data_IF_799099838862
#
_entry.id   IF_799099838862
#
_cell.length_a   1.000
_cell.length_b   1.000
_cell.length_c   1.000
_cell.angle_alpha   90.00
_cell.angle_beta   90.00
_cell.angle_gamma   90.00
#
_symmetry.space_group_name_H-M   'P 1'
#
loop_
_entity.id
_entity.type
_entity.pdbx_description
1 polymer ?
#
# COMPACT_ATOMS: atom_id res chain seq x y z
N UNK A 1 5.88 9.34 13.32
CA UNK A 1 6.30 9.62 12.45
C UNK A 1 7.30 11.13 13.02
N UNK A 2 6.68 11.96 13.53
CA UNK A 2 7.21 13.50 14.34
C UNK A 2 8.51 13.32 14.40
N UNK A 3 8.71 12.23 15.62
CA UNK A 3 10.41 11.87 16.40
C UNK A 3 11.21 11.17 15.42
N UNK A 4 10.93 10.29 14.62
CA UNK A 4 11.75 10.20 13.43
C UNK A 4 12.16 11.51 12.18
N UNK A 5 11.06 11.96 12.31
CA UNK A 5 11.78 12.91 10.95
C UNK A 5 12.39 14.21 12.05
N UNK A 6 11.90 14.33 13.52
CA UNK A 6 13.09 15.56 14.12
C UNK A 6 14.60 14.80 14.64
N UNK A 7 14.69 13.52 14.64
CA UNK A 7 16.12 12.85 14.69
C UNK A 7 16.72 13.51 13.27
N UNK A 8 16.49 13.17 11.92
CA UNK A 8 16.92 13.32 10.79
C UNK A 8 17.26 14.95 10.16
N UNK A 9 16.31 15.63 11.44
CA UNK A 9 16.94 16.99 10.65
C UNK A 9 18.13 17.37 11.68
N UNK A 10 17.95 16.72 13.04
CA UNK A 10 18.87 16.86 13.92
C UNK A 10 20.28 16.46 13.46
N UNK A 11 20.40 15.32 12.96
CA UNK A 11 21.79 14.34 11.70
C UNK A 11 21.98 15.39 10.84
N UNK A 12 21.06 15.91 9.98
CA UNK A 12 21.05 16.59 8.80
C UNK A 12 22.10 17.72 9.66
N UNK A 13 21.25 18.60 10.79
CA UNK A 13 22.26 19.67 11.15
C UNK A 13 23.66 19.37 11.91
N UNK A 14 23.52 18.31 12.14
CA UNK A 14 24.99 17.68 12.83
C UNK A 14 26.35 17.64 12.02
N UNK A 15 25.72 16.66 10.96
CA UNK A 15 26.54 16.17 10.07
C UNK A 15 26.81 16.97 8.65
N UNK A 16 26.23 18.44 8.68
CA UNK A 16 26.06 19.49 8.01
C UNK A 16 27.45 18.97 6.76
N UNK A 17 27.37 18.30 6.06
CA UNK A 17 28.64 18.54 4.74
C UNK A 17 27.98 18.20 3.44
N UNK A 18 28.94 19.21 2.57
CA UNK A 18 28.54 18.96 1.17
C UNK A 18 28.46 17.87 0.40
N UNK A 19 27.37 16.97 0.32
CA UNK A 19 26.95 15.50 -0.63
C UNK A 19 26.26 14.90 0.27
N UNK A 20 26.25 15.02 1.74
CA UNK A 20 25.38 14.05 2.61
C UNK A 20 24.23 15.30 3.04
N UNK A 21 23.50 13.84 3.29
CA UNK A 21 21.95 14.12 3.20
C UNK A 21 21.42 12.67 3.60
N UNK A 22 20.86 12.84 5.39
CA UNK A 22 19.88 11.77 5.63
C UNK A 22 18.14 11.98 5.47
N UNK A 23 17.60 11.13 5.14
CA UNK A 23 16.74 11.54 3.91
C UNK A 23 15.51 10.32 4.92
N UNK A 24 14.41 10.47 5.03
CA UNK A 24 13.28 9.38 5.37
C UNK A 24 12.46 8.98 3.88
N UNK A 25 12.00 7.95 3.74
CA UNK A 25 11.69 7.36 2.79
C UNK A 25 10.11 6.33 3.39
N UNK A 26 8.95 6.38 2.92
CA UNK A 26 7.69 5.22 3.41
C UNK A 26 7.44 4.58 2.11
N UNK A 27 7.76 3.20 2.14
CA UNK A 27 8.23 2.44 0.96
C UNK A 27 6.93 0.93 1.60
N UNK A 28 6.12 0.20 0.77
CA UNK A 28 5.54 -0.71 0.94
C UNK A 28 6.78 -1.56 0.64
N UNK A 29 7.22 -2.26 1.57
CA UNK A 29 7.93 -3.66 1.76
C UNK A 29 7.64 -5.15 1.59
N UNK A 30 7.97 -5.66 0.57
CA UNK A 30 7.49 -7.27 0.62
C UNK A 30 7.65 -8.06 1.85
N UNK A 31 8.94 -8.20 2.37
CA UNK A 31 9.12 -9.30 2.87
C UNK A 31 9.96 -8.68 4.31
N UNK A 32 10.49 -7.65 4.05
CA UNK A 32 10.99 -6.90 5.27
C UNK A 32 9.90 -6.56 6.40
N UNK A 33 8.96 -6.76 6.32
CA UNK A 33 7.63 -6.02 7.40
C UNK A 33 7.47 -7.65 7.86
N UNK A 34 7.40 -8.75 7.03
CA UNK A 34 7.43 -10.03 7.88
C UNK A 34 8.69 -10.44 8.13
N UNK A 35 9.85 -10.42 8.08
CA UNK A 35 11.13 -10.64 8.78
C UNK A 35 11.34 -9.39 10.14
N UNK A 36 10.79 -8.77 10.35
CA UNK A 36 10.84 -7.97 11.45
C UNK A 36 9.90 -8.13 12.58
N UNK A 37 8.39 -8.30 11.96
CA UNK A 37 7.69 -9.11 12.88
C UNK A 37 8.05 -10.58 13.43
N UNK A 38 9.12 -10.93 12.64
CA UNK A 38 9.26 -12.49 13.00
C UNK A 38 10.59 -12.26 13.79
N UNK A 39 11.37 -11.16 13.58
CA UNK A 39 12.20 -10.93 14.83
C UNK A 39 12.19 -10.52 15.94
N UNK A 40 10.87 -9.28 15.67
CA UNK A 40 10.40 -8.47 16.75
C UNK A 40 9.69 -10.12 18.31
N UNK A 41 9.10 -10.81 17.48
CA UNK A 41 8.62 -12.21 18.38
C UNK A 41 9.65 -12.78 18.73
N UNK A 42 10.50 -12.88 18.50
CA UNK A 42 11.56 -13.46 18.48
C UNK A 42 12.74 -12.39 19.68
N UNK A 43 12.45 -11.27 20.00
CA UNK A 43 13.16 -10.65 20.90
C UNK A 43 12.04 -10.37 21.76
N UNK A 44 10.92 -11.24 21.90
CA UNK A 44 10.00 -10.81 22.55
C UNK A 44 8.98 -10.00 23.22
N UNK A 45 9.49 -8.72 22.12
CA UNK A 45 8.35 -8.01 21.79
C UNK A 45 6.78 -8.04 21.40
N UNK A 46 5.49 -8.05 21.82
CA UNK A 46 3.97 -7.98 21.96
C UNK A 46 3.75 -7.58 20.04
N UNK A 47 3.90 -8.61 18.63
CA UNK A 47 3.36 -8.25 18.10
C UNK A 47 1.82 -8.77 17.17
N UNK A 48 1.22 -7.86 16.64
CA UNK A 48 -0.10 -8.42 16.68
C UNK A 48 -0.39 -8.88 15.67
N UNK A 49 0.64 -8.95 14.68
CA UNK A 49 0.55 -10.35 13.37
C UNK A 49 1.55 -10.64 12.88
N UNK A 50 1.59 -11.09 12.16
CA UNK A 50 3.23 -11.82 11.56
C UNK A 50 3.80 -10.85 10.10
N UNK A 51 3.12 -9.97 10.05
CA UNK A 51 3.67 -8.90 8.69
C UNK A 51 3.04 -7.25 9.37
N UNK A 52 3.92 -6.53 9.48
CA UNK A 52 4.06 -5.49 9.55
C UNK A 52 3.14 -4.45 8.47
N UNK A 53 2.75 -3.32 8.78
CA UNK A 53 1.89 -2.38 7.98
C UNK A 53 2.99 -1.66 7.19
N UNK A 54 2.71 -1.45 5.83
CA UNK A 54 3.50 -1.16 4.87
C UNK A 54 2.99 0.65 4.40
N UNK A 55 1.83 1.10 5.59
CA UNK A 55 1.07 2.30 4.81
C UNK A 55 0.92 3.05 6.27
N UNK A 56 0.61 4.29 6.60
CA UNK A 56 0.13 4.91 7.34
C UNK A 56 -1.15 4.59 8.41
N UNK A 57 -1.95 3.66 7.92
CA UNK A 57 -3.38 3.09 7.88
C UNK A 57 -2.97 1.29 8.12
N UNK A 58 -4.10 0.65 8.82
CA UNK A 58 -4.21 -0.33 8.93
C UNK A 58 -5.12 -1.21 8.05
N UNK A 59 -4.11 -1.81 7.05
CA UNK A 59 -4.96 -2.06 5.47
C UNK A 59 -6.24 -3.02 5.54
N UNK A 60 -6.98 -3.58 6.71
CA UNK A 60 -8.25 -3.81 7.11
C UNK A 60 -9.22 -3.00 7.71
N UNK A 61 -8.48 -1.58 7.91
CA UNK A 61 -9.33 -0.95 8.97
C UNK A 61 -10.57 -0.37 7.66
N UNK A 62 -12.04 -0.79 7.82
CA UNK A 62 -12.88 -0.24 7.20
C UNK A 62 -13.12 1.30 7.11
N UNK A 63 -12.66 1.76 8.43
CA UNK A 63 -12.90 3.07 9.11
C UNK A 63 -12.13 4.23 8.24
N UNK A 64 -10.97 3.64 7.50
CA UNK A 64 -9.95 4.79 7.12
C UNK A 64 -10.24 4.86 5.86
N UNK A 65 -11.77 5.89 4.76
CA UNK A 65 -11.93 5.91 3.89
C UNK A 65 -11.02 6.51 3.18
N UNK A 66 -11.22 6.63 1.92
CA UNK A 66 -10.20 7.02 0.60
C UNK A 66 -9.67 8.30 1.02
N UNK A 67 -10.41 9.41 1.46
CA UNK A 67 -10.07 10.95 1.60
C UNK A 67 -8.89 10.63 2.78
N UNK A 68 -9.60 10.12 4.04
CA UNK A 68 -8.31 10.00 4.89
C UNK A 68 -7.02 9.30 4.47
N UNK A 69 -6.90 8.67 3.54
CA UNK A 69 -5.53 8.23 3.26
C UNK A 69 -4.95 8.90 2.17
N UNK A 70 -5.52 9.89 1.55
CA UNK A 70 -4.85 10.92 1.06
C UNK A 70 -4.58 11.74 2.12
N UNK A 71 -5.04 12.42 2.71
CA UNK A 71 -4.92 13.32 4.08
C UNK A 71 -3.46 12.57 4.96
N UNK A 72 -3.61 11.25 5.05
CA UNK A 72 -2.46 10.47 5.81
C UNK A 72 -1.39 10.69 4.95
N UNK A 73 -1.09 10.64 3.39
CA UNK A 73 0.00 10.89 3.14
C UNK A 73 0.00 11.86 1.77
N UNK A 74 -0.47 13.18 2.78
CA UNK A 74 -0.56 14.43 2.26
C UNK A 74 0.53 14.86 2.59
N UNK A 75 0.31 16.65 2.37
CA UNK A 75 1.86 18.06 3.06
C UNK A 75 2.25 17.36 4.14
N UNK A 76 1.31 17.15 5.60
CA UNK A 76 1.65 17.45 6.55
C UNK A 76 2.91 16.02 6.91
N UNK A 77 2.77 14.99 5.69
CA UNK A 77 4.44 14.26 6.28
C UNK A 77 5.41 13.93 4.87
N UNK A 78 4.48 14.59 3.61
CA UNK A 78 5.09 14.02 2.53
C UNK A 78 6.41 15.12 2.20
N UNK A 79 6.14 16.43 2.75
CA UNK A 79 7.09 17.31 2.54
C UNK A 79 8.78 16.98 3.73
N UNK A 80 8.60 16.13 4.51
CA UNK A 80 9.56 15.61 5.39
C UNK A 80 10.03 14.17 4.95
N UNK A 81 9.49 14.00 3.94
CA UNK A 81 10.05 12.14 3.41
C UNK A 81 10.74 12.75 2.00
N UNK A 82 11.76 13.16 1.69
CA UNK A 82 12.52 13.71 0.84
C UNK A 82 12.95 12.24 0.15
N UNK A 83 12.82 11.08 0.78
CA UNK A 83 12.77 9.95 0.05
C UNK A 83 11.79 9.59 -0.98
N UNK A 84 10.24 9.94 -0.48
CA UNK A 84 9.03 9.48 -1.23
C UNK A 84 8.06 8.71 -0.31
N UNK A 85 7.49 8.58 -0.79
CA UNK A 85 5.99 8.33 -0.17
C UNK A 85 5.14 7.72 -0.94
N UNK A 86 4.77 6.47 -1.01
CA UNK A 86 3.77 5.50 -2.18
C UNK A 86 2.24 5.07 -1.11
N UNK A 87 1.56 5.19 -1.85
CA UNK A 87 -0.52 5.54 -1.07
C UNK A 87 -0.96 4.57 -2.27
N UNK A 88 -1.24 3.36 -2.26
CA UNK A 88 -2.36 2.31 -3.07
C UNK A 88 -3.37 2.37 -2.13
N UNK A 89 -4.25 3.30 -2.84
CA UNK A 89 -5.96 3.18 -2.68
C UNK A 89 -6.71 1.90 -3.17
N UNK A 90 -6.92 0.90 -2.26
CA UNK A 90 -7.66 -0.28 -2.48
C UNK A 90 -8.67 0.26 -2.90
N UNK A 91 -9.14 -0.03 -4.03
CA UNK A 91 -11.13 -0.12 -4.85
C UNK A 91 -11.23 -1.27 -5.17
N UNK A 92 -12.27 -1.70 -5.06
CA UNK A 92 -13.13 -2.82 -5.12
C UNK A 92 -13.32 -2.96 -6.76
N UNK A 93 -13.69 -1.92 -7.22
CA UNK A 93 -14.15 -1.33 -8.99
C UNK A 93 -12.97 -0.40 -9.40
N UNK A 94 -13.92 -0.07 -10.63
CA UNK A 94 -13.53 1.10 -11.43
C UNK A 94 -14.13 1.93 -11.64
N UNK A 95 -13.63 3.57 -10.90
CA UNK A 95 -14.33 4.50 -11.06
C UNK A 95 -14.41 4.84 -12.04
N UNK A 96 -15.98 5.68 -12.52
CA UNK A 96 -15.98 7.07 -13.97
C UNK A 96 -15.30 7.38 -13.57
N UNK A 97 -14.74 8.18 -14.99
CA UNK A 97 -14.03 9.88 -15.05
C UNK A 97 -13.70 10.45 -14.44
N UNK A 98 -15.14 10.97 -14.14
CA UNK A 98 -15.64 11.97 -12.90
C UNK A 98 -15.30 12.12 -11.83
N UNK A 99 -15.24 10.61 -11.39
CA UNK A 99 -14.97 10.27 -9.97
C UNK A 99 -13.22 10.32 -9.67
N UNK A 100 -12.62 10.11 -10.59
CA UNK A 100 -11.47 9.72 -11.20
C UNK A 100 -10.57 11.47 -10.79
N UNK A 101 -11.54 12.36 -11.73
CA UNK A 101 -10.79 13.77 -12.06
C UNK A 101 -11.63 13.98 -10.17
N UNK A 102 -12.41 13.69 -9.75
CA UNK A 102 -12.87 14.24 -8.01
C UNK A 102 -11.52 13.61 -7.42
N UNK A 103 -11.02 12.35 -7.14
CA UNK A 103 -9.98 11.89 -6.28
C UNK A 103 -8.48 12.90 -6.64
N UNK A 104 -8.17 12.88 -7.92
CA UNK A 104 -7.31 13.51 -8.53
C UNK A 104 -7.34 15.40 -7.43
N UNK A 105 -8.44 15.62 -7.97
CA UNK A 105 -8.38 16.96 -7.20
C UNK A 105 -8.22 16.99 -5.71
N UNK A 106 -8.76 16.10 -4.60
CA UNK A 106 -8.57 15.58 -3.50
C UNK A 106 -7.34 15.64 -3.24
N UNK A 107 -6.26 14.98 -3.89
CA UNK A 107 -5.35 14.45 -3.68
C UNK A 107 -4.35 15.29 -4.03
N UNK A 108 -4.25 16.24 -5.10
CA UNK A 108 -3.54 17.58 -4.91
C UNK A 108 -3.96 18.67 -4.11
N UNK A 109 -5.27 18.86 -3.53
CA UNK A 109 -5.44 19.85 -2.17
C UNK A 109 -4.86 19.10 -1.36
N UNK A 110 -4.78 17.77 -0.94
CA UNK A 110 -4.00 17.61 0.48
C UNK A 110 -2.15 17.41 0.15
N UNK A 111 -2.00 17.95 -1.02
CA UNK A 111 -0.49 17.54 -1.29
C UNK A 111 -0.23 16.10 -1.26
N UNK A 112 -0.69 15.00 -1.72
CA UNK A 112 -0.39 13.78 -1.98
C UNK A 112 0.21 13.38 -3.58
N UNK A 113 1.60 13.96 -3.54
CA UNK A 113 2.37 13.64 -4.89
C UNK A 113 2.49 12.21 -5.69
N UNK A 114 2.26 11.08 -4.61
CA UNK A 114 2.65 9.50 -5.53
C UNK A 114 1.19 8.90 -4.86
N UNK A 115 0.82 8.79 -5.49
CA UNK A 115 -0.17 7.66 -5.11
C UNK A 115 -0.59 6.45 -6.35
N UNK A 116 -1.71 5.60 -6.30
CA UNK A 116 -2.19 4.80 -7.18
C UNK A 116 -3.46 4.32 -6.50
N UNK A 117 -4.20 4.01 -7.77
CA UNK A 117 -5.83 2.83 -7.46
C UNK A 117 -5.34 1.64 -7.98
N UNK A 118 -5.44 1.13 -6.83
CA UNK A 118 -5.15 -0.39 -6.31
C UNK A 118 -6.64 -1.75 -7.08
N UNK A 119 -6.73 -1.45 -7.66
CA UNK A 119 -7.94 -2.40 -8.18
C UNK A 119 -7.70 -4.14 -8.24
N UNK A 120 -8.15 -4.77 -7.96
CA UNK A 120 -7.76 -6.58 -8.29
C UNK A 120 -8.40 -7.11 -9.35
N UNK A 121 -7.39 -7.42 -10.59
CA UNK A 121 -7.82 -8.17 -11.21
C UNK A 121 -7.81 -9.51 -11.31
N UNK A 122 -8.92 -10.26 -12.16
CA UNK A 122 -8.77 -11.23 -11.85
C UNK A 122 -8.16 -12.39 -13.31
N UNK A 123 -7.81 -13.57 -12.94
CA UNK A 123 -6.75 -14.31 -13.44
C UNK A 123 -7.29 -15.55 -13.37
N UNK A 124 -8.17 -16.07 -14.46
CA UNK A 124 -8.01 -17.68 -14.45
C UNK A 124 -7.06 -18.77 -14.53
N UNK A 125 -6.73 -19.49 -14.12
CA UNK A 125 -5.81 -20.60 -13.65
C UNK A 125 -6.12 -21.55 -15.14
N UNK A 126 -7.16 -21.98 -15.15
CA UNK A 126 -7.69 -22.95 -15.98
C UNK A 126 -7.49 -22.54 -17.74
N UNK A 127 -8.25 -21.29 -18.10
CA UNK A 127 -7.86 -20.68 -19.50
C UNK A 127 -7.25 -19.64 -19.76
N UNK A 128 -6.20 -18.81 -18.42
CA UNK A 128 -5.06 -17.95 -18.75
C UNK A 128 -6.38 -16.41 -18.80
N UNK A 129 -7.28 -16.51 -18.59
CA UNK A 129 -8.25 -15.25 -19.31
C UNK A 129 -8.03 -14.14 -18.07
N UNK A 130 -7.73 -13.03 -18.49
CA UNK A 130 -7.59 -11.92 -17.24
C UNK A 130 -8.70 -10.89 -17.78
N UNK A 131 -8.98 -10.52 -16.51
CA UNK A 131 -10.51 -9.58 -16.26
C UNK A 131 -10.51 -8.14 -14.96
N UNK A 132 -10.34 -7.41 -15.55
CA UNK A 132 -9.92 -6.03 -14.87
C UNK A 132 -10.68 -6.10 -13.43
N UNK A 133 -12.21 -7.08 -13.94
CA UNK A 133 -13.09 -6.73 -12.58
C UNK A 133 -12.49 -7.72 -11.27
N UNK A 134 -12.76 -7.37 -10.34
CA UNK A 134 -13.11 -8.52 -9.05
C UNK A 134 -14.07 -9.55 -9.11
N UNK A 135 -14.22 -11.04 -10.04
CA UNK A 135 -14.60 -11.72 -9.98
C UNK A 135 -14.50 -13.22 -9.18
N UNK A 136 -15.65 -13.48 -8.50
CA UNK A 136 -15.25 -15.09 -8.38
C UNK A 136 -15.64 -16.29 -9.21
N UNK A 137 -15.95 -16.06 -11.05
CA UNK A 137 -16.25 -16.42 -11.70
C UNK A 137 -15.10 -16.25 -13.10
N UNK A 138 -15.00 -17.11 -13.86
CA UNK A 138 -14.29 -16.84 -14.49
C UNK A 138 -15.31 -16.50 -16.35
N UNK A 139 -15.60 -15.17 -16.86
CA UNK A 139 -16.51 -14.83 -17.43
C UNK A 139 -16.25 -15.63 -18.81
N UNK A 140 -15.22 -16.03 -19.77
CA UNK A 140 -14.58 -16.87 -20.42
C UNK A 140 -14.92 -18.12 -20.28
N UNK A 141 -14.66 -19.33 -19.11
CA UNK A 141 -14.79 -20.74 -19.49
C UNK A 141 -15.85 -20.94 -18.24
N UNK A 142 -15.99 -20.24 -17.70
CA UNK A 142 -16.98 -20.63 -15.88
C UNK A 142 -16.21 -21.34 -14.80
N UNK A 143 -14.99 -21.37 -15.49
CA UNK A 143 -13.97 -21.90 -13.86
C UNK A 143 -14.05 -20.90 -12.62
N UNK A 144 -14.33 -21.57 -11.60
CA UNK A 144 -13.84 -20.86 -10.02
C UNK A 144 -12.33 -20.95 -9.86
N UNK A 145 -12.07 -21.43 -10.50
CA UNK A 145 -9.94 -21.45 -10.23
C UNK A 145 -9.50 -20.44 -10.87
N UNK A 146 -9.77 -19.54 -9.57
CA UNK A 146 -9.26 -18.00 -9.71
C UNK A 146 -7.65 -17.68 -9.17
N UNK A 147 -6.91 -16.68 -9.53
CA UNK A 147 -6.01 -16.10 -8.61
C UNK A 147 -6.47 -14.86 -8.86
N UNK A 148 -5.54 -13.76 -8.36
CA UNK A 148 -5.77 -11.99 -8.43
C UNK A 148 -4.57 -11.28 -8.54
N UNK A 149 -4.77 -10.55 -9.21
CA UNK A 149 -3.05 -9.69 -9.30
C UNK A 149 -3.59 -8.18 -9.00
N UNK A 150 -2.82 -8.60 -7.86
CA UNK A 150 -2.32 -7.14 -7.20
C UNK A 150 -1.38 -6.34 -6.64
N UNK A 151 -1.46 -5.15 -6.49
CA UNK A 151 0.11 -4.26 -5.98
C UNK A 151 0.38 -5.06 -4.60
N UNK A 152 1.49 -5.23 -4.52
CA UNK A 152 2.05 -5.96 -3.13
C UNK A 152 2.92 -4.16 -3.04
N UNK A 153 3.83 -4.09 -3.91
CA UNK A 153 4.83 -2.94 -3.56
C UNK A 153 4.41 -1.66 -4.74
N UNK A 154 4.76 -1.35 -5.69
CA UNK A 154 4.81 -0.56 -7.09
C UNK A 154 3.91 -1.40 -7.94
N UNK A 155 4.39 -2.58 -8.22
CA UNK A 155 3.84 -3.73 -9.32
C UNK A 155 2.32 -4.28 -8.71
N UNK A 156 2.35 -4.66 -9.94
CA UNK A 156 1.22 -5.94 -10.19
C UNK A 156 1.50 -7.21 -9.94
N UNK A 157 1.33 -7.99 -8.65
CA UNK A 157 1.57 -9.63 -8.54
C UNK A 157 0.62 -10.67 -8.58
N UNK A 158 1.00 -11.83 -8.99
CA UNK A 158 -0.63 -12.60 -8.29
C UNK A 158 -0.50 -13.01 -6.91
N UNK A 159 -1.87 -12.92 -6.06
CA UNK A 159 -1.15 -13.05 -4.55
C UNK A 159 -1.45 -14.74 -4.13
N UNK A 160 -1.54 -15.36 -4.86
CA UNK A 160 -0.93 -17.37 -4.76
C UNK A 160 0.87 -16.91 -5.17
N UNK A 161 1.34 -15.81 -5.57
CA UNK A 161 2.92 -15.40 -5.43
C UNK A 161 3.39 -14.62 -4.65
N UNK A 162 2.90 -14.59 -3.39
CA UNK A 162 2.63 -13.69 -2.26
C UNK A 162 3.80 -14.61 -1.35
N UNK A 163 4.46 -14.33 -0.27
CA UNK A 163 4.86 -14.56 1.02
C UNK A 163 3.37 -15.34 1.91
N UNK A 164 3.48 -16.28 2.54
CA UNK A 164 2.44 -16.92 3.05
C UNK A 164 1.57 -15.67 3.96
N UNK A 165 2.43 -15.16 4.74
CA UNK A 165 2.19 -13.79 5.76
C UNK A 165 1.27 -12.83 4.77
N UNK A 166 1.93 -12.52 3.50
CA UNK A 166 1.28 -11.11 2.85
C UNK A 166 0.10 -12.35 2.26
N UNK A 167 -0.36 -13.18 1.95
CA UNK A 167 -1.37 -13.78 1.54
C UNK A 167 -2.65 -13.90 2.40
N UNK A 168 -2.31 -13.68 3.51
CA UNK A 168 -2.81 -13.46 4.89
C UNK A 168 -3.41 -12.14 4.65
N UNK A 169 -2.64 -11.20 4.88
CA UNK A 169 -3.12 -9.44 4.66
C UNK A 169 -3.55 -9.57 3.52
N UNK A 170 -3.45 -9.81 2.36
CA UNK A 170 -4.49 -9.45 1.27
C UNK A 170 -5.18 -10.19 1.62
N UNK A 171 -5.46 -10.91 2.26
CA UNK A 171 -7.40 -11.70 1.97
C UNK A 171 -7.87 -10.67 3.04
N UNK A 172 -7.27 -10.13 4.13
CA UNK A 172 -8.01 -9.20 4.85
C UNK A 172 -7.94 -7.96 4.73
N UNK A 173 -7.32 -7.27 3.10
CA UNK A 173 -7.37 -6.00 2.83
C UNK A 173 -9.11 -5.41 2.43
N UNK A 174 -9.04 -4.31 3.12
CA UNK A 174 -10.75 -3.47 2.62
C UNK A 174 -10.12 -2.99 1.57
N UNK A 175 -11.25 -3.57 0.60
CA UNK A 175 -11.11 -2.15 -0.69
C UNK A 175 -12.58 -1.34 -0.55
N UNK A 176 -12.39 -0.17 -0.72
CA UNK A 176 -13.73 0.75 -1.29
C UNK A 176 -13.94 0.58 -1.90
N UNK A 177 -15.52 1.12 -1.96
CA UNK A 177 -16.73 1.29 -2.49
C UNK A 177 -17.01 2.56 -2.85
N UNK A 178 -17.68 3.41 -4.16
CA UNK A 178 -18.07 4.57 -4.54
C UNK A 178 -19.67 4.02 -5.11
#
# INVERSE_FOLDING_TARGET
MEEILSLIEKYNKQYKKPGLMFNCEMIPAENVGVKHAKWDKEDGFKVPRDCYNSYFYVVENQNTNVLDKFKLHGERYIKHLTGGSALHCNLEEHLTQDQYRQLLKVASKEGCNYFTFNIPNTVCNDCGHIDKRYLKKCPKCGSENLDYLTRVIGYMKRVSNFSQARQVEASKRFYAKF
#
